data_IF_738869397595
#
_entry.id   IF_738869397595
#
_cell.length_a   1.000
_cell.length_b   1.000
_cell.length_c   1.000
_cell.angle_alpha   90.00
_cell.angle_beta   90.00
_cell.angle_gamma   90.00
#
_symmetry.space_group_name_H-M   'P 1'
#
loop_
_entity.id
_entity.type
_entity.pdbx_description
1 polymer ?
#
# COMPACT_ATOMS: atom_id res chain seq x y z
N UNK A 1 -38.21 -21.94 -45.35
CA UNK A 1 -37.58 -21.52 -43.57
C UNK A 1 -38.57 -21.24 -42.78
N UNK A 2 -39.36 -21.58 -41.94
CA UNK A 2 -40.15 -20.58 -40.34
C UNK A 2 -38.95 -20.37 -39.86
N UNK A 3 -39.57 -18.33 -39.93
CA UNK A 3 -38.64 -18.30 -39.02
C UNK A 3 -39.66 -17.83 -37.61
N UNK A 4 -39.16 -19.01 -36.55
CA UNK A 4 -40.36 -18.67 -35.33
C UNK A 4 -39.70 -17.30 -34.80
N UNK A 5 -40.87 -16.52 -34.72
CA UNK A 5 -40.56 -14.94 -34.49
C UNK A 5 -40.49 -15.56 -32.60
N UNK A 6 -39.66 -14.60 -32.11
CA UNK A 6 -39.53 -14.42 -30.54
C UNK A 6 -40.72 -13.70 -30.22
N UNK A 7 -41.25 -14.23 -28.70
CA UNK A 7 -42.84 -13.89 -28.11
C UNK A 7 -42.77 -12.41 -27.51
N UNK A 8 -43.39 -11.30 -27.46
CA UNK A 8 -43.20 -10.28 -26.65
C UNK A 8 -43.62 -10.65 -25.47
N UNK A 9 -43.45 -11.77 -24.64
CA UNK A 9 -43.76 -12.41 -23.44
C UNK A 9 -42.32 -12.82 -22.75
N UNK A 10 -41.40 -13.63 -23.83
CA UNK A 10 -40.64 -14.19 -23.58
C UNK A 10 -39.11 -12.86 -23.56
N UNK A 11 -39.65 -11.85 -24.22
CA UNK A 11 -38.59 -10.84 -24.01
C UNK A 11 -38.80 -10.20 -22.85
N UNK A 12 -40.15 -9.90 -22.41
CA UNK A 12 -40.17 -9.18 -21.41
C UNK A 12 -40.14 -10.25 -19.73
N UNK A 13 -40.22 -11.35 -19.86
CA UNK A 13 -39.56 -11.80 -18.81
C UNK A 13 -38.39 -12.29 -18.74
N UNK A 14 -37.61 -12.15 -19.66
CA UNK A 14 -35.70 -12.07 -19.72
C UNK A 14 -35.54 -10.79 -19.26
N UNK A 15 -36.00 -9.33 -19.37
CA UNK A 15 -35.53 -8.44 -18.74
C UNK A 15 -36.24 -8.20 -17.17
N UNK A 16 -37.09 -9.23 -17.10
CA UNK A 16 -37.33 -8.93 -15.44
C UNK A 16 -36.34 -9.65 -14.63
N UNK A 17 -36.00 -11.16 -15.17
CA UNK A 17 -34.89 -11.92 -14.22
C UNK A 17 -33.30 -11.19 -14.41
N UNK A 18 -33.57 -10.53 -15.77
CA UNK A 18 -32.04 -9.37 -15.64
C UNK A 18 -32.00 -8.22 -14.66
N UNK A 19 -32.97 -8.26 -14.17
CA UNK A 19 -33.56 -6.44 -13.40
C UNK A 19 -33.29 -7.30 -11.79
N UNK A 20 -33.73 -8.26 -12.04
CA UNK A 20 -33.90 -8.69 -10.42
C UNK A 20 -32.12 -9.47 -9.96
N UNK A 21 -31.80 -10.02 -11.17
CA UNK A 21 -30.53 -10.46 -11.02
C UNK A 21 -29.29 -9.53 -10.67
N UNK A 22 -29.67 -7.90 -11.55
CA UNK A 22 -28.50 -6.81 -11.51
C UNK A 22 -28.85 -6.10 -10.01
N UNK A 23 -30.16 -6.19 -9.72
CA UNK A 23 -30.21 -5.57 -8.01
C UNK A 23 -29.36 -6.31 -7.64
N UNK A 24 -29.32 -7.36 -6.85
CA UNK A 24 -28.62 -8.24 -6.19
C UNK A 24 -27.41 -8.42 -6.36
N UNK A 25 -26.59 -7.98 -7.45
CA UNK A 25 -25.51 -8.11 -7.94
C UNK A 25 -24.47 -6.90 -8.04
N UNK A 26 -25.45 -5.57 -7.88
CA UNK A 26 -24.77 -4.33 -7.86
C UNK A 26 -24.21 -3.75 -7.01
N UNK A 27 -24.99 -3.98 -5.19
CA UNK A 27 -24.07 -3.58 -4.17
C UNK A 27 -23.04 -4.16 -4.02
N UNK A 28 -22.35 -5.92 -4.35
CA UNK A 28 -21.46 -6.34 -3.96
C UNK A 28 -20.45 -5.75 -5.20
N UNK A 29 -20.34 -5.07 -6.24
CA UNK A 29 -19.48 -4.71 -7.14
C UNK A 29 -18.39 -3.36 -6.38
N UNK A 30 -19.23 -2.87 -5.66
CA UNK A 30 -18.98 -1.15 -5.05
C UNK A 30 -17.85 -1.18 -4.44
N UNK A 31 -17.61 -2.27 -3.85
CA UNK A 31 -16.43 -2.22 -2.70
C UNK A 31 -15.10 -2.99 -3.08
N UNK A 32 -15.67 -4.14 -4.31
CA UNK A 32 -14.28 -5.13 -4.77
C UNK A 32 -12.87 -4.67 -5.32
N UNK A 33 -13.35 -3.34 -6.20
CA UNK A 33 -11.77 -2.57 -6.53
C UNK A 33 -11.40 -1.80 -5.55
N UNK A 34 -11.91 -1.62 -4.12
CA UNK A 34 -11.41 -0.45 -3.12
C UNK A 34 -10.08 -1.88 -2.13
N UNK A 35 -11.21 -3.11 -2.57
CA UNK A 35 -10.51 -4.22 -1.67
C UNK A 35 -9.12 -4.81 -2.41
N UNK A 36 -9.55 -4.89 -3.77
CA UNK A 36 -8.26 -5.21 -4.56
C UNK A 36 -7.25 -4.57 -4.64
N UNK A 37 -7.38 -3.02 -4.54
CA UNK A 37 -6.52 -1.93 -4.30
C UNK A 37 -5.57 -1.76 -3.06
N UNK A 38 -6.47 -1.88 -1.71
CA UNK A 38 -5.84 -2.53 -0.76
C UNK A 38 -4.62 -3.55 -0.24
N UNK A 39 -5.50 -4.65 -1.11
CA UNK A 39 -4.84 -5.76 -1.24
C UNK A 39 -3.37 -5.79 -2.02
N UNK A 40 -3.26 -5.14 -3.17
CA UNK A 40 -2.21 -4.82 -3.62
C UNK A 40 -1.12 -4.06 -2.94
N UNK A 41 -1.60 -2.81 -2.12
CA UNK A 41 -0.98 -2.28 -0.96
C UNK A 41 -0.16 -2.61 -0.78
N UNK A 42 -0.56 -3.99 0.52
CA UNK A 42 0.18 -4.99 1.58
C UNK A 42 0.59 -5.52 0.44
N UNK A 43 0.55 -6.55 -0.35
CA UNK A 43 1.25 -7.68 -1.04
C UNK A 43 2.67 -6.60 -1.31
N UNK A 44 2.65 -5.32 -1.95
CA UNK A 44 4.00 -4.42 -2.20
C UNK A 44 4.88 -4.28 -0.88
N UNK A 45 3.98 -3.37 0.33
CA UNK A 45 4.72 -3.51 1.95
C UNK A 45 5.62 -4.76 1.93
N UNK A 46 4.68 -5.76 1.56
CA UNK A 46 5.39 -7.27 2.29
C UNK A 46 6.66 -7.51 0.84
N UNK A 47 6.18 -6.84 0.07
CA UNK A 47 8.01 -6.95 -1.16
C UNK A 47 9.21 -6.17 -0.75
N UNK A 48 8.71 -4.82 0.06
CA UNK A 48 9.75 -3.71 0.34
C UNK A 48 10.32 -4.83 1.61
N UNK A 49 9.18 -5.28 2.34
CA UNK A 49 9.56 -5.97 3.54
C UNK A 49 10.80 -6.67 3.61
N UNK A 50 10.71 -7.97 2.51
CA UNK A 50 11.37 -8.70 2.05
C UNK A 50 12.67 -8.76 1.18
N UNK A 51 12.78 -7.55 0.35
CA UNK A 51 13.65 -7.13 -0.49
C UNK A 51 14.49 -5.98 -0.26
N UNK A 52 13.74 -4.61 -0.20
CA UNK A 52 14.29 -2.93 0.00
C UNK A 52 14.81 -3.46 1.54
N UNK A 53 14.16 -3.16 2.23
CA UNK A 53 14.36 -2.70 4.07
C UNK A 53 15.63 -3.67 4.31
N UNK A 54 15.96 -5.13 3.80
CA UNK A 54 16.80 -6.07 4.74
C UNK A 54 18.51 -5.65 3.77
N UNK A 55 18.05 -4.81 2.66
CA UNK A 55 19.40 -4.14 2.05
C UNK A 55 19.62 -2.92 2.23
N UNK A 56 18.68 -2.49 2.55
CA UNK A 56 19.28 -1.01 3.56
C UNK A 56 19.54 -1.53 4.85
N UNK A 57 19.20 -2.70 5.27
CA UNK A 57 19.15 -2.59 6.79
C UNK A 57 21.18 -2.95 6.61
N UNK A 58 21.49 -4.29 5.46
CA UNK A 58 22.49 -4.19 5.14
C UNK A 58 23.41 -3.38 5.14
N UNK A 59 23.21 -2.85 4.14
CA UNK A 59 23.74 -1.19 3.99
C UNK A 59 24.29 -0.27 5.16
N UNK A 60 23.39 -0.31 5.99
CA UNK A 60 23.67 0.48 7.34
C UNK A 60 24.59 0.04 8.40
N UNK A 61 24.70 -1.67 8.30
CA UNK A 61 25.23 -2.52 9.03
C UNK A 61 26.82 -1.65 8.16
N UNK A 62 26.76 -2.04 6.98
CA UNK A 62 28.09 -2.03 6.30
C UNK A 62 28.93 -0.40 6.59
N UNK A 63 27.74 -0.06 7.11
CA UNK A 63 28.49 1.93 6.93
C UNK A 63 28.36 2.61 8.59
N UNK A 64 28.33 1.22 9.40
CA UNK A 64 29.24 1.88 10.43
C UNK A 64 27.67 2.79 11.22
N UNK A 65 26.51 2.65 11.20
CA UNK A 65 25.33 3.41 11.30
C UNK A 65 24.43 2.54 12.50
N UNK A 66 25.00 0.88 12.67
CA UNK A 66 24.33 0.09 13.61
C UNK A 66 23.05 -0.21 13.33
N UNK A 67 22.45 -0.56 11.86
CA UNK A 67 20.92 -0.40 11.21
C UNK A 67 20.16 0.56 11.06
N UNK A 68 20.60 1.92 11.33
CA UNK A 68 19.75 2.69 11.26
C UNK A 68 19.61 3.14 10.02
N UNK A 69 18.75 2.81 9.48
CA UNK A 69 18.43 2.98 7.76
C UNK A 69 18.26 4.50 7.78
N UNK A 70 17.86 5.23 8.80
CA UNK A 70 17.63 6.97 8.82
C UNK A 70 18.93 8.04 8.22
N UNK A 71 19.82 7.74 8.79
CA UNK A 71 21.39 7.79 8.58
C UNK A 71 21.74 7.28 7.14
N UNK A 72 21.58 6.91 6.42
CA UNK A 72 21.96 6.02 4.69
C UNK A 72 22.31 7.09 4.27
N UNK A 73 23.13 7.28 3.16
CA UNK A 73 23.40 8.52 2.54
C UNK A 73 23.48 7.18 0.60
N UNK A 74 22.58 8.32 0.29
CA UNK A 74 22.63 7.90 -1.34
C UNK A 74 23.84 7.78 -2.56
N UNK A 75 24.12 7.71 -3.51
CA UNK A 75 24.85 7.30 -4.57
C UNK A 75 25.66 8.41 -4.33
N UNK A 76 25.50 9.94 -4.12
CA UNK A 76 26.18 11.20 -4.12
C UNK A 76 26.51 11.34 -3.20
N UNK A 77 26.41 10.93 -2.02
CA UNK A 77 26.85 10.91 -0.29
C UNK A 77 25.59 12.02 0.47
N UNK A 78 24.89 11.86 -0.36
CA UNK A 78 23.33 12.62 0.22
C UNK A 78 22.85 12.14 1.29
N UNK A 79 21.72 12.58 2.22
CA UNK A 79 20.99 11.64 2.79
C UNK A 79 20.08 10.69 1.58
N UNK A 80 19.96 9.78 2.15
CA UNK A 80 19.04 9.01 1.42
C UNK A 80 17.39 9.59 1.26
N UNK A 81 16.91 9.92 0.45
CA UNK A 81 15.49 10.19 0.45
C UNK A 81 14.21 9.00 -0.48
N UNK A 82 13.25 9.14 0.03
CA UNK A 82 12.02 8.04 -0.48
C UNK A 82 12.10 7.90 -2.33
N UNK A 83 12.68 8.69 -2.48
CA UNK A 83 12.84 8.78 -4.51
C UNK A 83 14.25 7.51 -4.80
N UNK A 84 14.81 7.76 -3.90
CA UNK A 84 16.30 6.60 -3.94
C UNK A 84 15.88 5.14 -4.31
N UNK A 85 14.65 4.93 -3.50
CA UNK A 85 14.16 3.54 -3.18
C UNK A 85 13.94 2.97 -4.68
N UNK A 86 14.03 3.75 -5.78
CA UNK A 86 13.53 3.24 -6.91
C UNK A 86 14.59 2.68 -7.38
N UNK A 87 15.82 2.83 -7.16
CA UNK A 87 17.20 2.17 -7.42
C UNK A 87 17.07 0.58 -7.04
N UNK A 88 16.12 0.23 -5.75
CA UNK A 88 16.28 -0.90 -5.26
C UNK A 88 14.99 -1.61 -5.61
N UNK A 89 13.91 -1.26 -6.00
CA UNK A 89 12.59 -1.84 -6.56
C UNK A 89 11.85 -0.86 -7.56
N UNK A 90 10.82 -1.43 -8.24
CA UNK A 90 9.63 -0.70 -9.25
C UNK A 90 9.01 0.06 -8.18
N UNK A 91 8.62 1.19 -8.14
CA UNK A 91 7.91 2.00 -7.01
C UNK A 91 6.30 2.66 -8.04
N UNK A 92 5.46 2.00 -7.32
CA UNK A 92 4.06 2.49 -8.16
C UNK A 92 3.70 3.98 -7.73
N UNK A 93 2.92 4.39 -8.91
CA UNK A 93 2.18 6.01 -8.71
C UNK A 93 1.42 6.30 -7.78
N UNK A 94 0.71 4.76 -7.20
CA UNK A 94 0.02 5.13 -6.31
C UNK A 94 1.03 4.68 -4.79
N UNK A 95 1.81 4.87 -4.63
CA UNK A 95 2.79 5.24 -3.50
C UNK A 95 3.05 6.49 -3.48
N UNK A 96 2.50 7.47 -2.50
CA UNK A 96 2.55 8.71 -2.34
C UNK A 96 2.96 9.41 -1.00
N UNK A 97 3.94 10.07 -0.88
CA UNK A 97 4.26 10.42 0.05
C UNK A 97 2.81 11.54 1.32
N UNK A 98 3.24 12.13 1.98
CA UNK A 98 2.32 12.66 3.18
C UNK A 98 1.57 13.84 2.08
N UNK A 99 2.27 14.44 1.07
CA UNK A 99 2.00 15.56 0.12
C UNK A 99 1.13 14.90 -1.08
N UNK A 100 1.09 13.94 -0.66
CA UNK A 100 0.49 12.67 -2.47
C UNK A 100 1.68 13.05 -3.48
N UNK A 101 2.42 12.79 -2.88
CA UNK A 101 3.59 13.05 -4.73
C UNK A 101 4.19 11.49 -4.39
N UNK A 102 4.09 11.21 -5.78
CA UNK A 102 4.39 9.76 -5.81
C UNK A 102 5.88 9.04 -4.78
N UNK A 103 6.05 8.49 -4.49
CA UNK A 103 7.60 8.53 -3.61
C UNK A 103 8.91 8.15 -4.20
N UNK A 104 9.09 7.93 -5.40
CA UNK A 104 9.54 7.81 -6.83
C UNK A 104 10.40 9.01 -7.31
N UNK A 105 9.52 10.44 -6.65
CA UNK A 105 9.60 11.65 -6.85
C UNK A 105 10.15 12.61 -5.76
N UNK A 106 9.68 11.82 -4.48
CA UNK A 106 9.66 12.52 -3.46
C UNK A 106 11.14 12.42 -3.11
N UNK A 107 10.98 14.20 -2.80
CA UNK A 107 12.47 14.44 -1.80
C UNK A 107 12.39 14.60 -0.22
N UNK A 108 11.17 13.71 0.58
CA UNK A 108 11.81 13.57 1.40
C UNK A 108 12.84 12.27 1.77
N UNK A 109 13.14 12.79 3.43
CA UNK A 109 14.40 12.39 3.80
C UNK A 109 13.94 11.15 4.86
N UNK A 110 14.68 9.62 4.50
CA UNK A 110 14.12 8.29 4.76
C UNK A 110 14.39 8.62 6.35
N UNK A 111 15.10 9.76 7.17
CA UNK A 111 15.11 10.14 8.30
C UNK A 111 13.88 11.12 8.97
N UNK A 112 13.12 11.60 8.15
CA UNK A 112 11.68 11.84 8.42
C UNK A 112 10.61 10.72 8.11
N UNK A 113 11.14 9.76 6.93
CA UNK A 113 9.73 8.77 6.99
C UNK A 113 9.82 7.27 7.97
N UNK A 114 10.93 6.90 8.42
CA UNK A 114 11.57 6.16 9.21
C UNK A 114 12.02 5.90 10.89
N UNK A 115 11.89 5.36 11.28
CA UNK A 115 11.85 6.08 12.80
C UNK A 115 10.93 5.13 14.12
N UNK A 116 11.58 5.31 15.13
CA UNK A 116 11.21 4.46 16.15
C UNK A 116 9.97 5.41 16.69
N UNK A 117 9.84 6.55 16.76
CA UNK A 117 8.48 7.79 16.87
C UNK A 117 8.96 7.99 18.41
N UNK A 118 9.02 9.82 17.84
CA UNK A 118 9.30 10.34 19.70
C UNK A 118 7.89 10.64 19.80
N UNK A 119 7.23 10.48 21.24
CA UNK A 119 6.17 10.97 21.80
C UNK A 119 4.89 10.70 21.39
N UNK A 120 4.93 9.41 20.75
CA UNK A 120 3.36 8.60 20.35
C UNK A 120 2.99 9.20 19.07
N UNK A 121 3.83 9.74 17.68
CA UNK A 121 3.61 9.83 16.56
C UNK A 121 4.48 8.58 15.90
N UNK A 122 4.26 8.00 14.86
CA UNK A 122 4.75 6.97 14.25
C UNK A 122 5.67 7.83 13.04
N UNK A 123 6.47 7.93 12.41
CA UNK A 123 6.65 8.63 11.16
C UNK A 123 6.53 8.12 10.30
N UNK A 124 5.31 8.88 9.03
CA UNK A 124 4.59 8.41 8.40
C UNK A 124 5.46 8.12 7.04
N UNK A 125 5.93 6.92 6.53
CA UNK A 125 6.59 6.42 5.28
C UNK A 125 5.99 7.25 4.11
N UNK A 126 4.64 7.02 4.18
CA UNK A 126 3.98 7.40 2.82
C UNK A 126 2.49 7.05 3.10
N UNK A 127 1.41 6.93 1.98
CA UNK A 127 0.30 6.24 2.24
C UNK A 127 0.23 5.68 0.78
N UNK A 128 -0.76 5.29 0.45
CA UNK A 128 -1.36 4.00 -0.67
C UNK A 128 -2.63 4.59 -0.76
N UNK A 129 -2.66 5.55 -2.50
CA UNK A 129 -3.31 5.41 -2.88
C UNK A 129 -4.92 4.73 -3.45
N UNK A 130 -5.77 4.57 -2.88
CA UNK A 130 -6.92 3.36 -3.54
C UNK A 130 -7.91 4.20 -3.99
N UNK A 131 -8.03 5.31 -4.22
CA UNK A 131 -9.00 6.40 -5.18
C UNK A 131 -9.94 7.10 -4.37
N UNK A 132 -10.44 6.43 -3.79
CA UNK A 132 -11.14 6.74 -2.48
C UNK A 132 -11.09 7.33 -0.75
N UNK A 133 -9.96 6.98 -0.35
CA UNK A 133 -8.92 6.91 0.86
C UNK A 133 -7.60 6.43 0.61
N UNK A 134 -6.77 6.49 1.63
CA UNK A 134 -5.41 6.86 1.34
C UNK A 134 -4.64 6.22 2.44
N UNK A 135 -4.46 4.43 2.41
CA UNK A 135 -3.94 3.77 3.35
C UNK A 135 -2.39 3.77 3.68
N UNK A 136 -2.39 4.85 5.52
CA UNK A 136 -0.73 5.26 5.49
C UNK A 136 0.31 4.19 5.66
N UNK A 137 0.94 4.17 5.27
CA UNK A 137 2.39 3.10 5.52
C UNK A 137 3.44 4.00 6.85
N UNK A 138 3.70 2.68 7.71
CA UNK A 138 4.43 3.78 8.95
C UNK A 138 6.14 2.62 8.80
N UNK A 139 7.02 3.41 8.79
CA UNK A 139 8.43 2.51 8.62
C UNK A 139 8.69 2.68 10.36
N UNK A 140 9.30 1.50 10.63
CA UNK A 140 9.78 1.03 11.71
C UNK A 140 11.36 1.21 11.40
N UNK A 141 12.12 1.69 12.23
CA UNK A 141 13.47 1.95 11.84
C UNK A 141 14.46 0.70 12.65
N UNK A 142 15.68 0.37 12.43
CA UNK A 142 16.15 -0.57 12.47
C UNK A 142 17.29 -0.55 13.26
N UNK A 143 18.09 -1.24 13.95
CA UNK A 143 19.04 -1.34 15.02
C UNK A 143 19.76 -2.57 14.64
N UNK A 144 20.75 -2.77 15.80
CA UNK A 144 22.17 -3.45 15.81
C UNK A 144 21.49 -5.01 15.19
N UNK A 145 20.23 -5.18 16.20
CA UNK A 145 20.09 -6.96 16.26
C UNK A 145 18.44 -6.47 15.46
N UNK A 146 18.10 -6.01 15.48
CA UNK A 146 16.41 -5.82 14.79
C UNK A 146 16.61 -5.11 13.11
N UNK A 147 16.03 -5.85 12.06
CA UNK A 147 15.51 -4.89 11.01
C UNK A 147 14.96 -4.20 11.06
N UNK A 148 15.22 -3.41 9.97
CA UNK A 148 13.09 -2.29 10.13
C UNK A 148 12.48 -2.95 9.10
N UNK A 149 11.35 -2.78 9.38
CA UNK A 149 10.29 -3.16 8.59
C UNK A 149 9.08 -1.79 8.55
N UNK A 150 8.24 -2.44 7.48
CA UNK A 150 7.03 -1.57 7.12
C UNK A 150 5.76 -2.10 7.64
N UNK A 151 4.65 -1.11 8.47
CA UNK A 151 3.40 -1.55 8.47
C UNK A 151 2.51 -0.65 7.78
N UNK A 152 1.46 -0.97 7.90
CA UNK A 152 0.70 -0.44 7.34
C UNK A 152 -1.08 -0.17 8.08
N UNK A 153 -1.82 0.83 8.14
CA UNK A 153 -2.52 0.86 9.31
C UNK A 153 -3.90 0.79 8.02
N UNK A 154 -4.51 -0.44 7.83
CA UNK A 154 -5.90 -0.22 7.03
C UNK A 154 -6.93 0.30 7.85
N UNK A 155 -7.21 0.35 8.99
CA UNK A 155 -8.36 0.84 9.62
C UNK A 155 -9.52 2.30 8.94
N UNK A 156 -8.07 2.63 8.13
CA UNK A 156 -8.82 3.84 7.31
C UNK A 156 -9.08 3.47 5.65
N UNK A 157 -9.62 2.24 5.85
CA UNK A 157 -9.95 1.79 4.37
C UNK A 157 -11.57 1.52 4.66
N UNK A 158 -12.03 1.63 3.99
CA UNK A 158 -13.92 2.00 4.57
C UNK A 158 -14.32 0.64 4.29
N UNK A 159 -13.74 -0.46 5.55
CA UNK A 159 -14.61 -1.57 5.66
C UNK A 159 -15.84 -1.71 7.05
N UNK A 160 -16.44 -2.60 6.82
CA UNK A 160 -17.14 -2.93 8.18
C UNK A 160 -16.25 -3.98 8.88
N UNK A 161 -15.61 -3.86 9.46
CA UNK A 161 -15.08 -5.07 10.59
C UNK A 161 -13.96 -5.83 9.50
N UNK A 162 -13.12 -5.26 9.54
CA UNK A 162 -11.26 -6.36 9.47
C UNK A 162 -11.27 -5.36 10.60
N UNK A 163 -10.79 -5.73 11.66
CA UNK A 163 -10.35 -5.81 12.45
C UNK A 163 -8.40 -6.40 12.09
N UNK A 164 -7.61 -5.68 12.03
CA UNK A 164 -6.15 -5.95 11.48
C UNK A 164 -5.78 -7.12 12.56
N UNK A 165 -5.62 -8.74 12.02
CA UNK A 165 -5.00 -9.49 13.11
C UNK A 165 -3.66 -9.02 13.91
N UNK A 166 -3.76 -8.49 14.84
CA UNK A 166 -2.75 -8.12 15.96
C UNK A 166 -1.68 -8.97 15.62
N UNK A 167 -0.95 -10.06 15.02
CA UNK A 167 0.12 -10.30 14.48
C UNK A 167 0.75 -9.71 13.15
N UNK A 168 0.33 -8.66 13.19
CA UNK A 168 1.49 -7.45 12.57
C UNK A 168 1.92 -6.10 13.30
N UNK A 169 1.32 -6.36 13.89
CA UNK A 169 1.91 -5.06 15.13
C UNK A 169 3.06 -5.13 16.46
N UNK A 170 3.81 -6.35 15.73
CA UNK A 170 4.96 -6.27 16.74
C UNK A 170 6.27 -6.90 15.63
#
# INVERSE_FOLDING_TARGET
>A
MRRGGFTMIELIFVIVILGILAAVALPKFIGVTSQAKAGKAQAFVGTMNRTVFPTLWSKAMATGTDGDITQLKNASGSAMTLADLKDYIDLPDKLQDTSGTPLKNSSTALSNACGNGSGGSLPQFGQYDIGNAQVPIYCFEGNATNAPFLTFDASNVAEPNTTIPSNYLM
#
